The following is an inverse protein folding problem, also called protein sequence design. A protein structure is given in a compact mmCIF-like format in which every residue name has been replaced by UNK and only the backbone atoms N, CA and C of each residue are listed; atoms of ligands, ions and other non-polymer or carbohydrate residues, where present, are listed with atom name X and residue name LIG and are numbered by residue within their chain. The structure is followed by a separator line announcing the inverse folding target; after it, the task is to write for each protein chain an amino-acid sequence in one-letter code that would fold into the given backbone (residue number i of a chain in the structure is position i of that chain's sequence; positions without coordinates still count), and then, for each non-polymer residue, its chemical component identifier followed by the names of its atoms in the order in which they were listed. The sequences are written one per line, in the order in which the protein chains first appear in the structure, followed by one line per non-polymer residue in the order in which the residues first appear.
data_IF_104741256818
#
_entry.id   IF_104741256818
#
_cell.length_a   1.000
_cell.length_b   1.000
_cell.length_c   1.000
_cell.angle_alpha   90.00
_cell.angle_beta   90.00
_cell.angle_gamma   90.00
#
_symmetry.space_group_name_H-M   'P 1'
#
loop_
_entity.id
_entity.type
_entity.pdbx_description
1 polymer ?
#
# COMPACT_ATOMS: atom_id res chain seq x y z
N UNK A 1 -12.81 7.70 -27.09
CA UNK A 1 -11.61 7.10 -27.45
C UNK A 1 -10.97 6.20 -26.91
N UNK A 2 -10.73 4.85 -27.65
CA UNK A 2 -10.14 3.93 -27.11
C UNK A 2 -8.77 3.86 -27.94
N UNK A 3 -8.07 3.11 -27.72
CA UNK A 3 -6.21 3.00 -28.11
C UNK A 3 -6.39 1.17 -28.43
N UNK A 4 -5.95 1.22 -29.61
CA UNK A 4 -5.77 -0.07 -30.29
C UNK A 4 -3.95 -0.55 -30.47
N UNK A 5 -3.99 0.87 -30.71
CA UNK A 5 -2.31 0.46 -30.62
C UNK A 5 -1.14 0.59 -29.11
N UNK A 6 -0.41 -0.88 -28.96
CA UNK A 6 0.15 -0.91 -27.45
C UNK A 6 1.02 0.44 -27.22
N UNK A 7 1.47 0.75 -28.72
CA UNK A 7 2.57 2.17 -28.64
C UNK A 7 1.47 3.23 -27.47
N UNK A 8 0.39 3.23 -27.32
CA UNK A 8 -0.70 4.35 -26.92
C UNK A 8 -1.36 4.08 -25.23
N UNK A 9 -0.16 2.85 -24.75
CA UNK A 9 -0.65 2.14 -23.30
C UNK A 9 -0.09 3.88 -22.43
N UNK A 10 -1.05 4.04 -21.63
CA UNK A 10 -0.49 5.23 -20.87
C UNK A 10 -1.91 6.32 -20.94
N UNK A 11 -2.10 6.42 -22.51
CA UNK A 11 -3.23 7.66 -22.85
C UNK A 11 -4.36 7.60 -21.43
N UNK A 12 -5.21 8.74 -22.13
CA UNK A 12 -6.54 8.96 -21.24
C UNK A 12 -7.51 8.18 -21.91
N UNK A 13 -8.19 7.15 -21.74
CA UNK A 13 -8.88 6.54 -22.28
C UNK A 13 -10.45 6.74 -21.67
N UNK A 14 -11.69 6.44 -22.35
CA UNK A 14 -13.11 6.75 -21.90
C UNK A 14 -13.20 6.17 -20.28
N UNK A 15 -12.30 5.10 -19.92
CA UNK A 15 -12.57 4.78 -18.42
C UNK A 15 -12.22 5.68 -17.86
N UNK A 16 -10.83 5.96 -17.68
CA UNK A 16 -9.80 7.14 -17.07
C UNK A 16 -10.85 8.63 -17.03
N UNK A 17 -11.68 9.11 -17.95
CA UNK A 17 -12.20 10.13 -17.91
C UNK A 17 -13.59 9.45 -17.24
N UNK A 18 -14.25 8.69 -17.32
CA UNK A 18 -15.51 8.44 -16.10
C UNK A 18 -15.27 7.88 -14.92
N UNK A 19 -13.98 7.44 -14.74
CA UNK A 19 -13.62 7.07 -13.31
C UNK A 19 -12.91 8.71 -12.88
N UNK A 20 -12.23 9.09 -13.56
CA UNK A 20 -12.37 10.58 -13.04
C UNK A 20 -13.59 11.74 -12.47
N UNK A 21 -14.43 11.43 -13.58
CA UNK A 21 -15.92 11.91 -13.25
C UNK A 21 -16.72 11.58 -12.20
N UNK A 22 -16.58 10.49 -12.09
CA UNK A 22 -16.82 9.45 -10.74
C UNK A 22 -16.25 10.32 -9.13
N UNK A 23 -15.41 9.98 -9.16
CA UNK A 23 -14.20 10.93 -8.86
C UNK A 23 -14.58 12.39 -7.96
N UNK A 24 -14.66 12.98 -8.60
CA UNK A 24 -15.11 13.98 -8.61
C UNK A 24 -16.53 14.80 -8.26
N UNK A 25 -17.90 13.99 -8.67
CA UNK A 25 -19.30 13.92 -8.41
C UNK A 25 -19.49 13.52 -6.80
N UNK A 26 -18.23 12.26 -6.32
CA UNK A 26 -18.32 11.49 -5.00
C UNK A 26 -17.87 12.85 -3.83
N UNK A 27 -16.35 13.53 -4.50
CA UNK A 27 -15.97 14.90 -3.58
C UNK A 27 -16.97 15.24 -3.49
N UNK A 28 -17.95 16.38 -5.06
CA UNK A 28 -19.36 17.39 -4.80
C UNK A 28 -20.05 16.49 -3.54
N UNK A 29 -20.50 15.49 -3.63
CA UNK A 29 -21.42 15.09 -2.81
C UNK A 29 -21.51 14.96 -1.42
N UNK A 30 -19.88 14.90 -0.74
CA UNK A 30 -19.69 15.18 0.39
C UNK A 30 -19.69 16.49 1.02
N UNK A 31 -20.05 15.95 2.62
CA UNK A 31 -20.33 16.89 3.09
C UNK A 31 -19.36 18.59 3.50
N UNK A 32 -18.38 17.82 3.28
CA UNK A 32 -16.85 18.35 3.31
C UNK A 32 -16.55 19.63 1.56
N UNK A 33 -17.49 18.98 1.34
CA UNK A 33 -17.36 20.35 0.01
C UNK A 33 -18.59 21.00 -0.18
N UNK A 34 -19.52 21.06 0.45
CA UNK A 34 -21.16 21.54 0.23
C UNK A 34 -21.97 21.04 0.79
N UNK A 35 -23.25 21.14 1.17
CA UNK A 35 -24.37 20.44 1.62
C UNK A 35 -24.67 19.10 0.95
N UNK A 36 -24.53 17.89 1.42
CA UNK A 36 -25.13 16.74 0.94
C UNK A 36 -26.56 16.58 0.58
N UNK A 37 -26.83 16.25 -0.98
CA UNK A 37 -28.07 15.69 -0.82
C UNK A 37 -27.96 14.04 -1.79
N UNK A 38 -29.07 13.93 -1.74
CA UNK A 38 -29.57 12.54 -2.57
C UNK A 38 -29.57 12.77 -3.85
N UNK A 39 -29.88 13.77 -4.74
CA UNK A 39 -29.31 13.68 -6.20
C UNK A 39 -27.99 13.86 -6.30
N UNK A 40 -27.06 14.62 -5.76
CA UNK A 40 -25.60 14.51 -5.79
C UNK A 40 -25.09 13.31 -5.47
N UNK A 41 -25.70 12.16 -4.19
CA UNK A 41 -25.11 10.60 -3.77
C UNK A 41 -25.74 10.06 -5.41
N UNK A 42 -26.97 10.38 -5.73
CA UNK A 42 -26.96 9.53 -7.00
C UNK A 42 -25.99 10.39 -8.45
N UNK A 43 -26.22 10.93 -8.49
CA UNK A 43 -25.30 11.27 -9.69
C UNK A 43 -23.83 10.70 -9.36
N UNK A 44 -23.38 10.45 -8.02
CA UNK A 44 -21.95 9.84 -8.26
C UNK A 44 -21.82 8.33 -8.63
N UNK A 45 -23.15 8.07 -7.47
CA UNK A 45 -23.56 6.31 -7.91
C UNK A 45 -23.85 6.00 -9.12
N UNK A 46 -24.61 7.03 -9.94
CA UNK A 46 -24.50 6.86 -11.48
C UNK A 46 -23.04 6.82 -12.36
N UNK A 47 -22.44 7.86 -12.10
CA UNK A 47 -20.78 7.59 -12.51
C UNK A 47 -20.28 6.85 -12.45
N UNK A 48 -19.95 6.11 -11.15
CA UNK A 48 -19.22 4.76 -11.05
C UNK A 48 -19.55 3.33 -11.80
N UNK A 49 -21.57 3.96 -11.74
CA UNK A 49 -21.89 2.52 -12.33
C UNK A 49 -21.50 2.70 -13.94
N UNK A 50 -21.30 3.90 -14.62
CA UNK A 50 -20.90 3.94 -16.02
C UNK A 50 -19.60 3.46 -16.47
N UNK A 51 -18.66 3.50 -15.09
CA UNK A 51 -17.61 2.32 -15.43
C UNK A 51 -18.19 0.91 -15.61
N UNK A 52 -18.50 0.53 -14.63
CA UNK A 52 -18.89 -1.01 -14.77
C UNK A 52 -19.64 -0.98 -16.17
N UNK A 53 -20.43 -0.43 -16.51
CA UNK A 53 -20.79 -0.86 -17.52
C UNK A 53 -19.80 -0.80 -18.85
N UNK A 54 -18.51 -0.47 -18.86
CA UNK A 54 -18.11 -0.78 -19.98
C UNK A 54 -17.18 -1.89 -20.09
N UNK A 55 -17.58 -3.42 -18.96
CA UNK A 55 -17.13 -4.49 -18.83
C UNK A 55 -15.77 -4.36 -19.82
N UNK A 56 -15.25 -3.38 -18.92
CA UNK A 56 -13.50 -3.78 -19.36
C UNK A 56 -12.64 -3.87 -18.10
N UNK A 57 -13.22 -4.03 -17.14
CA UNK A 57 -12.56 -3.95 -16.07
C UNK A 57 -12.81 -4.56 -15.38
N UNK A 58 -11.96 -5.13 -14.27
CA UNK A 58 -12.78 -6.55 -13.29
C UNK A 58 -11.76 -6.37 -11.78
N UNK A 59 -12.31 -6.87 -11.22
CA UNK A 59 -11.49 -7.33 -9.87
C UNK A 59 -10.91 -8.31 -10.19
N UNK A 60 -9.37 -8.52 -9.89
CA UNK A 60 -8.95 -10.13 -10.21
C UNK A 60 -8.59 -10.65 -8.48
N UNK A 61 -9.03 -11.74 -9.10
CA UNK A 61 -8.90 -13.06 -7.59
C UNK A 61 -7.62 -12.94 -7.04
N UNK A 62 -7.32 -13.12 -6.07
CA UNK A 62 -5.97 -13.08 -5.11
C UNK A 62 -6.46 -13.74 -4.16
N UNK A 63 -5.53 -15.02 -3.73
CA UNK A 63 -5.21 -15.69 -2.73
C UNK A 63 -4.36 -15.27 -1.45
N UNK A 64 -3.37 -14.49 -1.98
CA UNK A 64 -2.56 -14.29 -0.84
C UNK A 64 -1.90 -13.08 -0.92
N UNK A 65 -1.34 -12.77 0.07
CA UNK A 65 -0.39 -11.19 0.31
C UNK A 65 0.27 -11.07 -1.36
N UNK A 66 1.43 -12.16 -1.45
CA UNK A 66 2.09 -12.08 -2.98
C UNK A 66 1.46 -11.71 -3.78
N UNK A 67 0.11 -12.55 -4.64
CA UNK A 67 -0.65 -12.70 -5.05
C UNK A 67 -1.61 -10.67 -5.07
N UNK A 68 -1.59 -9.97 -3.83
CA UNK A 68 -2.32 -9.01 -3.95
C UNK A 68 -1.03 -8.14 -4.34
N UNK A 69 -0.12 -8.13 -3.57
CA UNK A 69 1.37 -6.72 -4.11
C UNK A 69 1.45 -6.86 -5.61
N UNK A 70 1.41 -8.24 -6.31
CA UNK A 70 2.16 -8.37 -7.56
C UNK A 70 0.68 -7.12 -8.59
N UNK A 71 -0.40 -7.16 -8.13
CA UNK A 71 -1.17 -6.22 -8.79
C UNK A 71 -0.51 -4.69 -8.90
N UNK A 72 0.53 -4.53 -7.91
CA UNK A 72 0.84 -2.76 -8.31
C UNK A 72 2.15 -2.93 -8.89
N UNK A 73 2.59 -3.95 -8.95
CA UNK A 73 4.04 -4.66 -10.40
C UNK A 73 3.28 -4.52 -11.77
N UNK A 74 1.97 -5.10 -11.95
CA UNK A 74 1.15 -5.38 -13.51
C UNK A 74 0.29 -4.33 -13.97
N UNK A 75 1.48 -3.78 -14.02
CA UNK A 75 0.61 -2.52 -15.33
C UNK A 75 -0.69 -2.54 -15.85
N UNK A 76 -0.75 -3.80 -16.89
CA UNK A 76 -1.59 -4.31 -17.54
C UNK A 76 -2.48 -5.35 -17.21
N UNK A 77 -3.03 -5.32 -15.81
CA UNK A 77 -3.15 -5.96 -15.30
C UNK A 77 -4.77 -5.47 -15.26
N UNK A 78 -6.11 -6.26 -15.34
CA UNK A 78 -7.46 -5.78 -15.76
C UNK A 78 -8.23 -4.64 -14.19
N UNK A 79 -7.05 -4.63 -13.33
CA UNK A 79 -7.82 -3.63 -12.73
C UNK A 79 -7.50 -2.34 -12.88
N UNK A 80 -6.37 -1.80 -13.55
CA UNK A 80 -6.09 -0.73 -14.00
C UNK A 80 -6.91 -0.12 -15.01
N UNK A 81 -7.22 0.84 -14.81
CA UNK A 81 -8.38 2.16 -15.29
C UNK A 81 -7.40 3.38 -16.49
N UNK A 82 -6.20 3.58 -15.13
CA UNK A 82 -5.07 4.69 -15.75
C UNK A 82 -4.24 4.60 -14.92
N UNK A 83 -2.96 4.79 -15.71
CA UNK A 83 -1.97 5.00 -14.37
C UNK A 83 -0.85 5.94 -15.27
N UNK A 84 0.17 6.71 -14.50
CA UNK A 84 1.48 7.61 -14.88
C UNK A 84 2.16 6.71 -15.08
N UNK A 85 3.10 6.17 -16.69
CA UNK A 85 3.85 5.48 -16.19
C UNK A 85 5.15 6.37 -16.57
N UNK A 86 6.35 5.77 -16.09
CA UNK A 86 7.78 6.30 -15.57
C UNK A 86 7.96 5.63 -16.41
N UNK A 87 9.37 6.17 -17.52
CA UNK A 87 10.20 5.86 -17.99
C UNK A 87 11.32 6.03 -17.31
N UNK A 88 12.15 4.56 -16.90
CA UNK A 88 13.42 4.46 -16.28
C UNK A 88 15.04 5.47 -17.54
N UNK A 89 14.26 5.59 -18.35
CA UNK A 89 15.35 6.15 -19.03
C UNK A 89 15.58 7.70 -18.86
N UNK A 90 14.70 8.11 -18.38
CA UNK A 90 14.54 9.31 -18.12
C UNK A 90 14.11 9.77 -16.55
N UNK A 91 14.06 8.71 -16.04
CA UNK A 91 14.07 8.72 -14.45
C UNK A 91 12.69 9.72 -13.68
N UNK A 92 12.33 9.26 -12.95
CA UNK A 92 11.09 10.24 -12.16
C UNK A 92 12.01 10.99 -11.30
N UNK A 93 13.48 10.61 -11.54
CA UNK A 93 14.59 11.57 -10.73
C UNK A 93 14.34 11.53 -9.56
N UNK A 94 13.51 10.68 -8.53
CA UNK A 94 13.70 10.51 -6.91
C UNK A 94 13.94 9.18 -6.77
N UNK A 95 15.13 8.15 -7.05
CA UNK A 95 15.39 7.10 -6.66
C UNK A 95 15.59 7.48 -4.96
N UNK A 96 15.32 8.25 -4.13
CA UNK A 96 15.04 8.42 -2.50
C UNK A 96 13.54 8.11 -2.33
N UNK A 97 12.81 8.31 -2.62
CA UNK A 97 11.29 7.17 -2.44
C UNK A 97 11.44 6.41 -2.20
N UNK A 98 12.18 5.51 -2.68
CA UNK A 98 12.19 4.13 -2.41
C UNK A 98 13.04 3.89 -1.15
N UNK A 99 14.41 4.70 -0.92
CA UNK A 99 15.29 4.76 0.12
C UNK A 99 14.47 5.37 1.18
N UNK A 100 13.52 6.27 1.25
CA UNK A 100 12.36 6.91 2.28
C UNK A 100 11.90 5.97 2.99
N UNK A 101 10.63 4.37 1.60
CA UNK A 101 9.89 3.34 2.37
C UNK A 101 10.54 2.46 2.60
N UNK A 102 12.01 2.31 2.59
CA UNK A 102 12.97 0.69 2.52
C UNK A 102 13.11 0.93 4.61
N UNK A 103 13.49 -0.67 4.69
CA UNK A 103 13.38 -0.55 6.36
C UNK A 103 14.93 -0.57 5.95
N UNK A 104 15.42 0.20 7.51
CA UNK A 104 17.14 0.03 7.49
C UNK A 104 17.88 -0.72 7.25
N UNK A 105 19.37 -0.41 6.62
CA UNK A 105 20.21 -1.09 6.32
C UNK A 105 20.11 -2.51 5.16
N UNK A 106 18.92 -2.38 4.82
CA UNK A 106 18.28 -3.47 4.19
C UNK A 106 18.32 -3.35 2.45
N UNK A 107 19.29 -3.62 1.60
CA UNK A 107 19.79 -3.38 0.50
C UNK A 107 21.06 -3.56 -0.28
N UNK A 108 21.23 -3.79 -1.41
CA UNK A 108 22.33 -3.59 -1.98
C UNK A 108 23.00 -2.45 -2.51
N UNK A 109 23.39 -2.21 -1.43
CA UNK A 109 24.56 -0.78 -0.70
C UNK A 109 23.33 0.53 -0.74
N UNK A 110 21.99 0.53 -0.83
CA UNK A 110 21.01 1.35 -0.41
C UNK A 110 20.83 0.88 1.37
N UNK A 111 21.00 1.92 2.10
CA UNK A 111 20.40 1.92 3.04
C UNK A 111 19.08 2.84 3.41
N UNK A 112 18.04 1.84 3.87
CA UNK A 112 16.51 2.42 4.01
C UNK A 112 16.50 3.43 5.00
N UNK A 113 15.90 4.44 5.14
CA UNK A 113 16.14 5.23 5.74
C UNK A 113 14.54 5.09 7.03
N UNK A 114 12.97 4.04 6.72
CA UNK A 114 12.70 3.62 7.28
C UNK A 114 11.86 5.05 8.61
N UNK A 115 11.54 6.02 7.21
CA UNK A 115 10.74 7.32 7.34
C UNK A 115 9.44 6.82 7.39
N UNK A 116 8.68 5.64 6.28
CA UNK A 116 7.35 5.27 6.06
C UNK A 116 6.62 4.27 7.31
N UNK A 117 6.23 4.83 8.21
CA UNK A 117 5.65 3.96 9.00
C UNK A 117 4.46 4.34 9.61
N UNK A 118 3.49 2.68 9.38
CA UNK A 118 1.96 3.37 9.67
C UNK A 118 1.77 3.70 10.66
N UNK A 119 0.47 4.83 10.76
CA UNK A 119 -0.09 4.99 12.59
C UNK A 119 -0.80 3.64 12.72
N UNK A 120 -0.43 3.52 13.89
CA UNK A 120 -1.91 2.27 14.15
C UNK A 120 -2.92 2.40 14.43
N UNK A 121 -3.67 3.56 14.25
CA UNK A 121 -4.98 4.17 13.65
C UNK A 121 -5.00 3.47 12.48
N UNK A 122 -4.38 3.26 11.23
CA UNK A 122 -4.33 2.74 10.19
C UNK A 122 -4.37 1.73 10.41
N UNK A 123 -3.01 0.68 10.97
CA UNK A 123 -3.16 -0.56 11.23
C UNK A 123 -4.28 -1.03 11.84
N UNK A 124 -5.00 -0.73 12.49
CA UNK A 124 -6.39 -1.09 13.17
C UNK A 124 -7.62 -1.11 12.29
N UNK A 125 -7.42 -0.34 11.07
CA UNK A 125 -8.58 -0.18 10.12
C UNK A 125 -8.48 -1.47 8.99
N UNK A 126 -7.65 -2.13 9.11
CA UNK A 126 -7.44 -3.61 8.13
C UNK A 126 -7.72 -4.49 9.26
N UNK A 127 -8.37 -5.51 8.51
CA UNK A 127 -9.90 -6.57 9.03
C UNK A 127 -8.92 -7.83 9.10
N UNK A 128 -9.77 -8.57 10.31
CA UNK A 128 -9.26 -9.79 10.44
C UNK A 128 -9.83 -10.58 8.72
N UNK A 129 -8.84 -12.08 9.10
CA UNK A 129 -9.12 -12.86 7.52
C UNK A 129 -10.49 -13.28 7.47
N UNK A 130 -11.48 -13.25 8.71
CA UNK A 130 -13.09 -13.38 8.58
C UNK A 130 -13.67 -11.92 8.28
N UNK A 131 -13.11 -11.03 8.05
CA UNK A 131 -14.18 -9.77 7.75
C UNK A 131 -14.68 -9.20 8.88
N UNK A 132 -14.22 -9.63 10.15
CA UNK A 132 -14.46 -8.78 11.33
C UNK A 132 -13.76 -7.95 11.98
N UNK A 133 -13.66 -6.68 12.26
CA UNK A 133 -12.66 -5.65 12.72
C UNK A 133 -11.75 -6.26 13.77
N UNK A 134 -10.59 -6.03 13.57
CA UNK A 134 -9.10 -5.93 14.18
C UNK A 134 -9.85 -5.64 15.47
N UNK A 135 -9.89 -6.31 17.23
CA UNK A 135 -9.53 -6.13 18.16
C UNK A 135 -8.74 -5.11 18.32
N UNK A 136 -8.75 -4.46 19.03
CA UNK A 136 -7.63 -3.10 19.61
C UNK A 136 -6.79 -4.27 20.76
N UNK A 137 -5.63 -4.90 19.63
CA UNK A 137 -4.81 -5.54 20.50
C UNK A 137 -3.52 -4.76 21.44
N UNK A 138 -3.63 -4.94 22.87
CA UNK A 138 -2.51 -4.32 23.85
C UNK A 138 -1.39 -4.74 23.23
N UNK A 139 -0.63 -3.58 23.60
CA UNK A 139 0.80 -3.13 23.71
C UNK A 139 2.00 -5.02 23.64
N UNK A 140 0.74 -5.81 25.00
CA UNK A 140 1.71 -7.10 25.03
C UNK A 140 0.92 -8.16 24.80
N UNK A 141 0.24 -7.71 23.06
CA UNK A 141 -0.19 -9.34 22.46
C UNK A 141 1.26 -9.41 21.34
N UNK A 142 1.64 -10.76 21.97
CA UNK A 142 2.68 -11.12 21.21
C UNK A 142 2.55 -11.54 19.69
N UNK A 143 1.78 -11.08 18.79
CA UNK A 143 1.87 -10.89 17.45
C UNK A 143 0.66 -10.86 17.27
N UNK A 144 0.47 -9.31 17.19
CA UNK A 144 -1.12 -8.37 17.46
C UNK A 144 -1.62 -8.48 15.77
N UNK A 145 -0.46 -8.79 15.16
CA UNK A 145 -0.92 -8.89 13.44
C UNK A 145 -1.54 -10.30 13.23
N UNK A 146 -1.93 -11.02 13.51
CA UNK A 146 -1.80 -12.62 12.98
C UNK A 146 -3.75 -12.64 12.67
N UNK A 147 -3.96 -13.41 12.31
CA UNK A 147 -5.23 -13.82 11.76
C UNK A 147 -5.63 -12.21 10.77
N UNK A 148 -4.62 -11.36 9.95
CA UNK A 148 -5.25 -10.29 9.32
C UNK A 148 -5.54 -10.80 7.92
N UNK A 149 -6.26 -9.87 7.58
CA UNK A 149 -6.18 -9.86 6.48
C UNK A 149 -5.50 -9.59 4.97
N UNK A 150 -5.56 -10.52 3.67
CA UNK A 150 -3.93 -10.48 2.88
C UNK A 150 -3.62 -9.01 2.62
N UNK A 151 -4.90 -7.93 2.63
CA UNK A 151 -4.35 -6.57 2.30
C UNK A 151 -3.16 -6.45 3.11
N UNK A 152 -3.85 -6.66 4.72
CA UNK A 152 -2.92 -5.90 5.64
C UNK A 152 -1.16 -6.42 4.99
N UNK A 153 -1.04 -8.20 5.36
CA UNK A 153 0.37 -8.41 5.10
C UNK A 153 1.07 -8.03 3.43
N UNK A 154 0.18 -7.72 2.35
CA UNK A 154 1.18 -6.82 1.54
C UNK A 154 1.47 -5.37 1.34
N UNK A 155 0.82 -5.06 2.37
CA UNK A 155 0.57 -3.28 2.85
C UNK A 155 2.58 -3.28 3.58
N UNK A 156 2.55 -3.98 5.02
CA UNK A 156 3.14 -3.99 5.46
C UNK A 156 4.41 -4.84 6.29
N UNK A 157 4.98 -4.55 6.38
CA UNK A 157 6.63 -4.86 6.57
C UNK A 157 6.27 -5.19 8.11
N UNK A 158 6.73 -6.69 8.45
CA UNK A 158 6.33 -6.83 10.37
C UNK A 158 8.15 -7.22 10.58
N UNK A 159 7.75 -7.53 12.61
CA UNK A 159 8.94 -7.97 12.75
C UNK A 159 8.82 -9.29 12.12
N UNK A 160 10.08 -10.01 11.60
CA UNK A 160 10.53 -11.35 11.64
C UNK A 160 10.13 -11.90 10.12
N UNK A 161 9.08 -10.55 9.34
CA UNK A 161 9.55 -10.57 7.59
C UNK A 161 11.09 -10.94 7.20
N UNK A 162 10.99 -11.55 5.88
CA UNK A 162 12.05 -11.20 5.08
C UNK A 162 12.01 -9.92 3.98
N UNK A 163 13.11 -9.54 4.09
CA UNK A 163 13.58 -8.27 3.37
C UNK A 163 14.73 -8.18 2.92
N UNK A 164 14.77 -7.90 1.51
CA UNK A 164 16.28 -7.37 0.69
C UNK A 164 16.30 -9.29 -0.35
N UNK A 165 17.57 -8.70 -1.19
CA UNK A 165 17.60 -9.13 -2.05
C UNK A 165 18.78 -10.14 -2.40
N UNK A 166 18.70 -11.55 -2.51
CA UNK A 166 19.99 -12.16 -2.68
C UNK A 166 20.60 -12.79 -1.82
N UNK A 167 21.82 -12.35 -1.60
CA UNK A 167 22.74 -12.38 -0.14
C UNK A 167 22.42 -11.49 0.70
N UNK A 168 22.19 -10.35 0.29
CA UNK A 168 21.59 -9.43 1.70
C UNK A 168 20.18 -9.01 1.98
N UNK A 169 19.33 -10.47 1.70
CA UNK A 169 18.13 -10.97 2.45
C UNK A 169 17.97 -11.36 3.82
N UNK A 170 17.47 -10.96 4.39
CA UNK A 170 17.08 -10.73 6.29
C UNK A 170 16.40 -10.82 6.71
N UNK A 171 15.72 -11.41 7.97
CA UNK A 171 14.83 -10.96 8.59
C UNK A 171 14.63 -9.82 9.32
N UNK A 172 13.76 -8.75 9.53
CA UNK A 172 13.40 -7.53 9.88
C UNK A 172 13.04 -7.51 10.94
N UNK A 173 14.07 -6.80 12.27
CA UNK A 173 14.03 -6.92 13.64
C UNK A 173 14.05 -5.61 14.59
N UNK A 174 12.38 -5.31 14.54
CA UNK A 174 12.05 -4.10 14.86
C UNK A 174 11.47 -3.97 16.27
N UNK A 175 11.86 -5.22 17.21
CA UNK A 175 11.59 -5.60 18.32
C UNK A 175 12.31 -5.19 19.48
N UNK A 176 11.84 -4.42 20.36
CA UNK A 176 12.49 -3.77 21.39
C UNK A 176 13.12 -4.47 22.45
N UNK A 177 14.67 -4.94 22.48
CA UNK A 177 15.36 -5.64 23.43
C UNK A 177 14.69 -5.18 24.99
N UNK A 178 14.51 -6.25 25.58
CA UNK A 178 14.20 -6.16 27.16
C UNK A 178 14.70 -5.59 28.09
N UNK A 179 16.17 -6.02 27.90
CA UNK A 179 17.43 -5.61 28.96
C UNK A 179 18.89 -5.89 28.41
N UNK A 180 19.54 -5.59 29.21
CA UNK A 180 21.02 -6.60 29.01
C UNK A 180 21.44 -8.01 27.87
N UNK A 181 20.50 -8.78 28.66
CA UNK A 181 20.42 -10.24 27.95
C UNK A 181 19.94 -10.54 27.11
N UNK A 182 18.94 -9.69 26.28
CA UNK A 182 17.78 -9.05 25.20
C UNK A 182 18.28 -7.88 24.49
N UNK A 183 19.26 -8.35 23.64
CA UNK A 183 19.35 -6.79 22.88
C UNK A 183 18.04 -6.64 21.96
N UNK A 184 18.09 -5.32 21.83
CA UNK A 184 16.74 -4.75 20.55
C UNK A 184 17.54 -5.25 19.46
N UNK A 185 15.99 -5.89 18.43
CA UNK A 185 16.39 -6.04 17.18
C UNK A 185 17.23 -5.10 16.01
N UNK A 186 17.88 -5.33 15.27
CA UNK A 186 18.76 -4.10 14.40
C UNK A 186 18.04 -2.75 13.68
N UNK A 187 16.53 -3.44 13.47
CA UNK A 187 16.08 -2.51 12.65
C UNK A 187 15.19 -1.52 13.99
N UNK A 188 15.05 -1.67 15.07
CA UNK A 188 14.82 -0.81 16.01
C UNK A 188 15.25 0.11 16.59
N UNK A 189 14.56 1.13 17.09
CA UNK A 189 15.30 2.66 17.46
C UNK A 189 16.34 2.25 18.63
N UNK A 190 17.08 0.99 19.43
CA UNK A 190 17.45 0.97 20.31
C UNK A 190 18.88 -0.30 19.90
N UNK A 191 18.61 -0.49 18.27
CA UNK A 191 18.95 -1.77 17.79
C UNK A 191 20.51 -1.13 16.69
N UNK A 192 21.25 -1.65 16.08
CA UNK A 192 22.48 -1.47 15.25
C UNK A 192 22.11 -0.07 14.53
N UNK A 193 20.71 0.04 13.81
CA UNK A 193 20.81 0.77 12.66
C UNK A 193 19.43 2.17 13.42
N UNK A 194 19.50 2.29 14.75
CA UNK A 194 18.80 3.16 15.25
C UNK A 194 18.35 4.51 14.71
N UNK A 195 19.66 5.31 13.86
CA UNK A 195 19.15 6.40 13.35
C UNK A 195 18.00 5.95 12.27
N UNK A 196 18.03 5.15 11.90
CA UNK A 196 16.92 5.18 11.25
C UNK A 196 15.39 3.66 11.16
N UNK A 197 15.33 3.91 12.04
CA UNK A 197 14.43 2.68 12.61
C UNK A 197 13.11 2.99 12.85
N UNK A 198 12.34 1.98 12.52
CA UNK A 198 10.74 2.40 12.79
C UNK A 198 10.55 2.50 14.18
N UNK A 199 9.80 3.84 14.33
CA UNK A 199 9.12 4.28 15.67
C UNK A 199 7.64 2.92 16.35
N UNK A 200 7.62 2.73 15.62
CA UNK A 200 6.20 1.70 15.48
C UNK A 200 5.67 0.48 15.42
N UNK A 201 7.38 -0.06 15.19
CA UNK A 201 7.17 -1.88 15.32
C UNK A 201 6.85 -2.47 13.80
N UNK A 202 6.22 -1.66 12.97
CA UNK A 202 5.93 -1.65 11.56
C UNK A 202 6.22 -1.00 10.61
N UNK A 203 7.08 -0.73 9.38
CA UNK A 203 7.37 -0.45 8.02
C UNK A 203 6.79 -0.80 7.18
#
# INVERSE_FOLDING_TARGET
IEYNDPNDFGRVTKGAALALKSRVLLYKASPLFGTPSTEKWQAAANAAKAVFDLNKYYLKTVNNSEEYGALFYDVKNPEVIFEKLFDPKYGSGDNNSFLYQAPCGIGNGFQGWGNFNPTQNLVDKFQMADGTASEKKTHYDYYPWNGREIRFYAAFLLDGDEWGYGKDKREVEVYYGGDETIPAGKDSNWGEYWWNASNTGYS
#
